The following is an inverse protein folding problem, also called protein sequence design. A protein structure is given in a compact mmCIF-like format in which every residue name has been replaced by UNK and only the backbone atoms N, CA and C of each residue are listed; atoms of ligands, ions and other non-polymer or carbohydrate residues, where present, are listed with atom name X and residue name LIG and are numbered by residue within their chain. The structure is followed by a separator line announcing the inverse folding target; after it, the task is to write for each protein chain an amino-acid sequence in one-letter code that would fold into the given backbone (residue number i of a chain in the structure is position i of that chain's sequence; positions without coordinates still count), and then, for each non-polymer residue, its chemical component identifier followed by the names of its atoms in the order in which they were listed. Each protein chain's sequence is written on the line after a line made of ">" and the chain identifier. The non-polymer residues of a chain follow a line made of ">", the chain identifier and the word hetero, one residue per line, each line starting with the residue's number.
data_IF_457775836021
#
_entry.id   IF_457775836021
#
_cell.length_a   1.000
_cell.length_b   1.000
_cell.length_c   1.000
_cell.angle_alpha   90.00
_cell.angle_beta   90.00
_cell.angle_gamma   90.00
#
_symmetry.space_group_name_H-M   'P 1'
#
loop_
_entity.id
_entity.type
_entity.pdbx_description
1 polymer ?
#
# COMPACT_ATOMS: atom_id res chain seq x y z
N UNK A 1 10.27 -11.39 12.34
CA UNK A 1 10.84 -10.58 11.94
C UNK A 1 10.33 -10.70 10.23
N UNK A 2 10.89 -11.80 9.39
CA UNK A 2 11.13 -12.44 8.50
C UNK A 2 9.43 -12.55 7.78
N UNK A 3 8.70 -13.16 9.23
CA UNK A 3 7.23 -13.22 8.55
C UNK A 3 6.47 -12.39 8.56
N UNK A 4 6.54 -11.15 9.40
CA UNK A 4 5.80 -10.61 9.47
C UNK A 4 5.67 -9.28 7.69
N UNK A 5 6.75 -9.32 7.45
CA UNK A 5 6.98 -8.65 6.23
C UNK A 5 6.36 -9.51 4.90
N UNK A 6 6.21 -10.86 5.23
CA UNK A 6 6.09 -11.85 4.22
C UNK A 6 4.20 -11.98 4.10
N UNK A 7 3.88 -11.87 5.80
CA UNK A 7 2.10 -11.41 5.94
C UNK A 7 1.71 -10.42 5.41
N UNK A 8 2.23 -9.09 5.50
CA UNK A 8 2.26 -8.27 4.79
C UNK A 8 1.57 -8.24 3.22
N UNK A 9 2.47 -8.65 1.99
CA UNK A 9 2.71 -8.36 0.93
C UNK A 9 1.76 -10.45 0.81
N UNK A 10 1.75 -10.92 1.21
CA UNK A 10 1.28 -12.07 1.32
C UNK A 10 -0.39 -11.97 1.71
N UNK A 11 -0.68 -11.16 3.08
CA UNK A 11 -2.03 -10.71 3.24
C UNK A 11 -2.81 -10.15 2.53
N UNK A 12 -2.19 -9.02 1.42
CA UNK A 12 -2.82 -8.14 0.71
C UNK A 12 -2.84 -8.92 -0.52
N UNK A 13 -2.38 -9.99 -1.38
CA UNK A 13 -2.23 -11.00 -2.26
C UNK A 13 -3.42 -12.38 -1.60
N UNK A 14 -2.89 -13.27 -0.80
CA UNK A 14 -3.82 -13.93 -0.64
C UNK A 14 -5.20 -13.82 -0.24
N UNK A 15 -5.49 -12.69 0.17
CA UNK A 15 -7.17 -12.41 0.82
C UNK A 15 -7.85 -12.15 -1.20
N UNK A 16 -7.30 -11.85 -2.05
CA UNK A 16 -7.42 -11.37 -3.43
C UNK A 16 -7.32 -13.04 -3.95
N UNK A 17 -6.75 -13.78 -3.86
CA UNK A 17 -6.38 -15.24 -3.82
C UNK A 17 -6.95 -16.34 -3.54
N UNK A 18 -8.24 -15.65 -2.87
CA UNK A 18 -9.27 -16.43 -2.82
C UNK A 18 -10.29 -16.95 -4.31
N UNK A 19 -9.06 -17.40 -4.44
CA UNK A 19 -9.51 -18.09 -6.12
C UNK A 19 -10.33 -18.97 -6.33
N UNK A 20 -10.70 -19.62 -5.67
CA UNK A 20 -12.32 -20.26 -5.67
C UNK A 20 -13.62 -19.30 -6.42
N UNK A 21 -13.78 -18.04 -6.21
CA UNK A 21 -14.62 -17.15 -6.47
C UNK A 21 -14.20 -15.91 -6.96
N UNK A 22 -13.56 -16.03 -7.90
CA UNK A 22 -12.75 -15.25 -9.19
C UNK A 22 -12.97 -15.56 -10.07
N UNK A 23 -14.41 -16.59 -10.62
CA UNK A 23 -14.99 -17.16 -11.55
C UNK A 23 -16.40 -16.09 -11.99
N UNK A 24 -16.71 -16.36 -10.80
CA UNK A 24 -18.14 -15.40 -10.62
C UNK A 24 -17.95 -13.95 -10.92
N UNK A 25 -17.19 -13.48 -10.55
CA UNK A 25 -16.38 -12.08 -10.35
C UNK A 25 -16.05 -11.88 -11.78
N UNK A 26 -14.99 -12.72 -12.22
CA UNK A 26 -15.16 -12.21 -13.69
C UNK A 26 -15.76 -11.85 -14.71
N UNK A 27 -17.05 -13.01 -14.55
CA UNK A 27 -18.28 -12.41 -15.16
C UNK A 27 -18.57 -11.07 -15.75
N UNK A 28 -18.39 -10.34 -14.55
CA UNK A 28 -18.65 -9.13 -14.49
C UNK A 28 -17.71 -7.95 -14.34
N UNK A 29 -16.84 -8.24 -15.72
CA UNK A 29 -15.58 -7.53 -15.46
C UNK A 29 -15.43 -5.68 -14.67
N UNK A 30 -16.45 -5.16 -15.70
CA UNK A 30 -16.31 -3.82 -14.80
C UNK A 30 -17.23 -3.65 -13.54
N UNK A 31 -17.53 -4.31 -13.36
CA UNK A 31 -18.30 -4.61 -11.80
C UNK A 31 -17.52 -5.24 -10.93
N UNK A 32 -16.64 -6.09 -11.36
CA UNK A 32 -15.53 -6.65 -10.25
C UNK A 32 -14.38 -5.73 -10.17
N UNK A 33 -13.92 -5.12 -10.87
CA UNK A 33 -12.90 -3.65 -11.12
C UNK A 33 -13.45 -3.19 -10.03
N UNK A 34 -14.38 -2.19 -10.33
CA UNK A 34 -15.44 -1.47 -9.28
C UNK A 34 -15.00 -1.90 -8.43
N UNK A 35 -15.73 -2.76 -7.55
CA UNK A 35 -16.07 -3.82 -6.71
C UNK A 35 -14.88 -3.92 -5.40
N UNK A 36 -13.74 -4.52 -6.23
CA UNK A 36 -12.22 -4.86 -5.89
C UNK A 36 -11.62 -3.48 -5.61
N UNK A 37 -11.74 -2.41 -7.08
CA UNK A 37 -11.31 -1.49 -5.93
C UNK A 37 -11.50 -0.64 -4.49
N UNK A 38 -12.96 -0.40 -4.42
CA UNK A 38 -13.59 -0.10 -3.79
C UNK A 38 -13.02 -0.64 -2.40
N UNK A 39 -13.14 -2.08 -2.56
CA UNK A 39 -12.47 -2.93 -1.16
C UNK A 39 -11.01 -2.74 -1.20
N UNK A 40 -9.85 -2.75 -2.19
CA UNK A 40 -8.72 -2.52 -1.93
C UNK A 40 -8.17 -1.28 -0.90
N UNK A 41 -9.26 -0.22 -2.18
CA UNK A 41 -8.20 1.79 -1.87
C UNK A 41 -7.95 1.93 -0.19
N UNK A 42 -8.10 1.27 1.01
CA UNK A 42 -8.01 2.08 1.76
C UNK A 42 -6.06 1.60 2.34
N UNK A 43 -6.21 0.30 2.10
CA UNK A 43 -5.02 -0.12 2.33
C UNK A 43 -4.22 -0.13 0.85
N UNK A 44 -4.66 0.47 -0.13
CA UNK A 44 -2.83 0.97 -1.50
C UNK A 44 -3.07 2.37 -0.98
N UNK A 45 -3.82 3.22 -0.34
CA UNK A 45 -3.86 4.85 0.16
C UNK A 45 -2.82 4.33 1.37
N UNK A 46 -3.15 3.73 2.20
CA UNK A 46 -2.20 3.27 4.17
C UNK A 46 -0.96 2.88 3.38
N UNK A 47 -0.45 2.09 2.73
CA UNK A 47 0.62 2.20 1.92
C UNK A 47 1.51 3.29 0.85
N UNK A 48 0.47 3.66 0.38
CA UNK A 48 1.38 4.97 -0.53
C UNK A 48 1.57 6.26 0.82
N UNK A 49 1.01 6.04 1.95
CA UNK A 49 1.42 7.07 2.88
C UNK A 49 2.95 6.58 3.62
N UNK A 50 2.67 5.21 3.52
CA UNK A 50 3.94 4.93 4.24
C UNK A 50 5.28 4.96 3.35
N UNK A 51 5.24 4.59 2.10
CA UNK A 51 6.29 4.77 1.19
C UNK A 51 6.65 6.49 1.49
N UNK A 52 6.20 7.47 1.93
CA UNK A 52 6.14 8.88 1.64
C UNK A 52 6.88 9.16 2.78
N UNK A 53 6.73 8.62 4.29
CA UNK A 53 7.12 8.45 5.62
C UNK A 53 9.03 8.07 6.01
N UNK A 54 9.29 8.34 6.74
CA UNK A 54 10.53 7.72 7.45
C UNK A 54 11.97 7.47 6.99
N UNK A 55 11.83 9.37 6.05
CA UNK A 55 12.72 9.93 5.02
C UNK A 55 13.93 10.50 5.70
N UNK A 56 14.00 11.19 7.02
CA UNK A 56 14.65 11.57 8.01
C UNK A 56 13.86 11.68 9.28
N UNK A 57 15.22 12.14 10.13
CA UNK A 57 14.71 12.25 11.31
C UNK A 57 15.82 13.59 12.27
N UNK A 58 15.51 14.70 11.38
CA UNK A 58 16.12 15.77 11.55
C UNK A 58 16.37 16.98 10.49
N UNK A 59 16.20 17.82 10.39
CA UNK A 59 16.56 18.92 9.66
C UNK A 59 18.30 18.97 9.28
N UNK A 60 19.00 18.40 9.93
CA UNK A 60 20.72 18.65 9.76
C UNK A 60 21.25 17.62 8.89
N UNK A 61 21.90 17.64 8.06
CA UNK A 61 22.54 17.16 7.25
C UNK A 61 23.74 16.62 8.06
N UNK A 62 24.64 15.78 7.28
CA UNK A 62 25.49 15.12 7.69
C UNK A 62 26.89 16.05 7.03
N UNK A 63 27.93 15.83 7.67
CA UNK A 63 29.26 16.25 7.57
C UNK A 63 29.65 15.73 6.29
N UNK A 64 30.56 16.20 5.83
CA UNK A 64 30.96 15.41 4.17
C UNK A 64 31.10 13.98 4.82
N UNK A 65 31.33 13.40 3.61
CA UNK A 65 31.56 11.95 3.93
C UNK A 65 31.07 11.05 4.94
N UNK A 66 30.14 11.94 5.99
CA UNK A 66 29.32 11.53 6.93
C UNK A 66 27.92 10.49 6.52
N UNK A 67 27.96 9.37 7.03
CA UNK A 67 26.76 8.47 6.63
C UNK A 67 26.33 7.31 7.58
N UNK A 68 24.88 7.45 7.21
CA UNK A 68 23.80 6.33 7.99
C UNK A 68 23.49 5.58 7.74
N UNK A 69 23.21 4.42 8.46
CA UNK A 69 22.07 3.21 8.27
C UNK A 69 20.80 3.60 9.08
N UNK A 70 19.79 3.53 8.52
CA UNK A 70 18.56 3.34 9.26
C UNK A 70 17.40 2.29 9.03
N UNK A 71 16.92 1.98 9.73
CA UNK A 71 16.07 0.86 10.01
C UNK A 71 14.76 1.56 10.46
N UNK A 72 13.69 1.83 9.71
CA UNK A 72 12.60 2.46 9.80
C UNK A 72 11.59 1.16 9.94
N UNK A 73 9.97 1.68 10.96
CA UNK A 73 8.63 1.26 10.35
C UNK A 73 7.83 1.89 10.24
N UNK A 74 7.21 1.95 9.21
CA UNK A 74 5.93 3.48 9.15
C UNK A 74 4.65 2.26 9.29
N UNK A 75 3.79 3.04 10.06
CA UNK A 75 2.69 2.40 10.40
C UNK A 75 1.30 3.51 9.99
N UNK A 76 0.49 3.37 8.89
CA UNK A 76 -0.69 4.40 8.15
C UNK A 76 -1.60 3.83 9.15
N UNK A 77 -2.26 4.34 9.77
CA UNK A 77 -3.69 4.25 10.25
C UNK A 77 -4.88 4.68 9.25
N UNK A 78 -5.62 3.49 9.11
CA UNK A 78 -7.09 3.37 8.56
C UNK A 78 -8.06 4.19 9.28
N UNK A 79 -8.29 5.81 8.61
CA UNK A 79 -9.38 5.91 9.24
C UNK A 79 -10.82 5.22 9.28
N UNK A 80 -11.76 5.56 10.24
CA UNK A 80 -13.30 4.38 10.53
C UNK A 80 -13.73 4.73 9.12
N UNK A 81 -14.09 6.22 8.20
CA UNK A 81 -14.00 5.60 6.90
C UNK A 81 -13.93 4.73 5.88
N UNK A 82 -12.54 4.58 6.03
CA UNK A 82 -11.82 3.34 5.47
C UNK A 82 -12.02 2.10 5.79
N UNK A 83 -13.02 2.20 6.72
CA UNK A 83 -13.20 0.14 6.96
C UNK A 83 -14.12 -0.12 6.16
N UNK A 84 -15.03 0.72 5.79
CA UNK A 84 -16.30 0.06 4.85
C UNK A 84 -16.59 0.98 4.01
N UNK A 85 -17.33 0.57 2.94
CA UNK A 85 -17.48 1.25 1.12
C UNK A 85 -19.27 1.60 1.26
N UNK A 86 -19.70 1.53 0.63
CA UNK A 86 -21.17 2.03 0.29
C UNK A 86 -21.20 1.30 -0.85
N UNK A 87 -21.98 -0.12 -0.82
CA UNK A 87 -22.34 -0.51 -2.23
C UNK A 87 -23.89 0.10 -2.93
N UNK A 88 -23.98 0.90 -3.58
CA UNK A 88 -24.72 1.59 -4.70
C UNK A 88 -25.21 0.61 -5.69
N UNK A 89 -26.33 -0.35 -5.53
CA UNK A 89 -26.80 -1.21 -6.72
C UNK A 89 -27.27 -0.63 -7.84
N UNK A 90 -27.10 0.86 -8.20
CA UNK A 90 -27.24 1.32 -9.72
C UNK A 90 -26.31 1.53 -10.16
N UNK A 91 -24.68 1.81 -9.42
CA UNK A 91 -23.09 1.94 -9.99
C UNK A 91 -22.89 0.14 -10.23
N UNK A 92 -23.53 -0.72 -10.30
CA UNK A 92 -23.20 -2.20 -10.83
C UNK A 92 -24.22 -3.05 -11.59
N UNK A 93 -24.39 -3.46 -12.95
CA UNK A 93 -24.80 -3.78 -13.86
C UNK A 93 -25.26 -5.19 -13.47
N UNK A 94 -24.27 -6.19 -12.75
CA UNK A 94 -24.75 -7.13 -12.78
C UNK A 94 -24.44 -8.27 -11.43
N UNK A 95 -24.52 -7.10 -10.46
CA UNK A 95 -24.01 -7.80 -9.28
C UNK A 95 -24.72 -6.75 -8.06
N UNK A 96 -25.30 -7.73 -7.18
CA UNK A 96 -26.01 -7.42 -5.91
C UNK A 96 -25.43 -8.09 -4.75
N UNK A 97 -26.14 -7.47 -3.02
CA UNK A 97 -25.66 -8.34 -2.21
C UNK A 97 -27.02 -9.03 -1.88
N UNK A 98 -26.81 -10.51 -1.65
CA UNK A 98 -27.96 -11.32 -1.48
C UNK A 98 -28.96 -10.81 -0.31
N UNK A 99 -28.55 -10.48 0.52
CA UNK A 99 -29.59 -10.14 1.90
C UNK A 99 -29.73 -8.20 2.02
N UNK A 100 -29.07 -7.58 0.35
CA UNK A 100 -29.31 -6.18 0.38
C UNK A 100 -28.63 -5.05 1.19
N UNK A 101 -27.47 -5.76 1.70
CA UNK A 101 -26.81 -5.14 2.23
C UNK A 101 -26.08 -3.79 1.29
N UNK A 102 -25.89 -2.41 2.03
CA UNK A 102 -25.68 -1.31 1.01
C UNK A 102 -24.36 -0.90 1.71
N UNK A 103 -23.73 -1.57 2.56
CA UNK A 103 -22.70 -0.58 3.19
C UNK A 103 -21.64 -2.44 3.53
N UNK A 104 -20.56 -2.69 2.71
CA UNK A 104 -19.59 -3.75 2.93
C UNK A 104 -18.24 -3.02 3.25
N UNK A 105 -17.45 -4.55 3.93
CA UNK A 105 -16.20 -3.99 4.92
C UNK A 105 -15.15 -4.28 3.63
N UNK A 106 -14.25 -2.86 3.40
CA UNK A 106 -13.24 -3.04 3.10
C UNK A 106 -11.76 -4.14 3.48
N UNK A 107 -11.00 -4.51 2.88
CA UNK A 107 -9.81 -5.14 3.13
C UNK A 107 -9.06 -4.47 5.20
N UNK A 108 -9.75 -3.53 5.23
CA UNK A 108 -9.31 -2.74 6.49
C UNK A 108 -10.78 -2.70 7.52
N UNK A 109 -11.10 -3.27 6.61
CA UNK A 109 -12.72 -3.69 7.74
C UNK A 109 -12.27 -4.57 8.96
N UNK A 110 -13.75 -5.41 9.16
CA UNK A 110 -13.74 -6.07 10.47
C UNK A 110 -13.63 -7.48 9.85
N UNK A 111 -12.89 -8.54 10.20
CA UNK A 111 -12.47 -9.85 9.82
C UNK A 111 -13.56 -10.94 9.93
N UNK A 112 -14.65 -10.70 10.42
CA UNK A 112 -15.99 -11.54 10.92
C UNK A 112 -17.07 -11.46 10.15
N UNK A 113 -16.93 -10.24 9.31
CA UNK A 113 -18.12 -9.86 8.61
C UNK A 113 -17.50 -9.59 6.74
N UNK A 114 -18.18 -11.12 6.43
CA UNK A 114 -18.13 -11.43 4.88
C UNK A 114 -19.28 -10.97 4.54
N UNK A 115 -19.82 -10.43 3.02
CA UNK A 115 -20.89 -10.49 2.35
C UNK A 115 -20.91 -11.27 1.39
N UNK A 116 -22.34 -12.43 0.87
CA UNK A 116 -22.59 -12.63 -0.10
C UNK A 116 -22.94 -11.94 -1.40
N UNK A 117 -21.73 -12.12 -2.47
CA UNK A 117 -22.33 -10.62 -3.59
C UNK A 117 -23.00 -12.34 -4.54
N UNK A 118 -24.00 -11.89 -5.34
CA UNK A 118 -24.86 -12.55 -5.83
C UNK A 118 -24.46 -11.90 -8.12
N UNK A 119 -24.05 -13.30 -8.65
CA UNK A 119 -24.18 -12.79 -10.04
C UNK A 119 -25.04 -13.10 -10.75
N UNK A 120 -25.53 -11.83 -11.81
CA UNK A 120 -26.81 -12.06 -12.72
C UNK A 120 -26.48 -11.57 -13.98
N UNK A 121 -26.08 -12.25 -14.88
CA UNK A 121 -25.87 -11.86 -16.55
C UNK A 121 -27.09 -12.36 -17.22
N UNK A 122 -27.65 -11.68 -18.17
CA UNK A 122 -28.49 -12.21 -18.99
C UNK A 122 -27.77 -12.77 -20.56
N UNK A 123 -28.56 -13.61 -20.76
CA UNK A 123 -27.85 -14.60 -22.24
C UNK A 123 -28.84 -13.51 -23.13
N UNK A 124 -28.43 -14.06 -24.29
CA UNK A 124 -29.39 -13.95 -25.67
C UNK A 124 -30.52 -14.45 -26.01
N UNK A 125 -30.72 -15.96 -24.85
CA UNK A 125 -31.58 -16.87 -25.10
C UNK A 125 -32.81 -16.60 -23.82
N UNK A 126 -32.67 -15.40 -23.26
CA UNK A 126 -33.64 -14.51 -22.03
C UNK A 126 -33.15 -16.39 -20.86
N UNK A 127 -32.26 -16.34 -20.72
CA UNK A 127 -31.69 -17.50 -19.66
C UNK A 127 -30.86 -16.30 -18.65
N UNK A 128 -30.49 -16.86 -17.97
CA UNK A 128 -28.97 -16.12 -17.02
C UNK A 128 -27.63 -16.64 -16.62
N UNK A 129 -26.73 -16.43 -16.75
CA UNK A 129 -25.64 -16.70 -16.97
C UNK A 129 -25.48 -15.87 -14.84
N UNK A 130 -25.34 -17.43 -13.82
CA UNK A 130 -25.31 -17.28 -12.44
C UNK A 130 -24.15 -17.66 -12.00
N UNK A 131 -23.82 -16.85 -10.20
CA UNK A 131 -22.57 -17.21 -9.74
C UNK A 131 -22.95 -16.54 -8.45
N UNK A 132 -21.54 -16.83 -7.57
CA UNK A 132 -22.02 -15.84 -6.12
C UNK A 132 -20.49 -16.32 -5.81
N UNK A 133 -19.91 -15.31 -4.88
CA UNK A 133 -19.08 -15.41 -4.27
C UNK A 133 -19.00 -14.64 -2.84
N UNK A 134 -17.98 -14.94 -1.87
CA UNK A 134 -18.23 -14.01 -0.51
C UNK A 134 -17.49 -13.11 -0.45
N UNK A 135 -17.73 -12.06 -0.35
CA UNK A 135 -16.35 -10.59 -0.03
C UNK A 135 -16.12 -10.83 1.23
N UNK A 136 -14.86 -11.32 0.92
CA UNK A 136 -14.77 -11.34 2.40
C UNK A 136 -14.33 -10.37 3.36
N UNK A 137 -14.22 -10.73 5.39
CA UNK A 137 -13.95 -9.22 5.66
C UNK A 137 -12.73 -8.98 5.78
N UNK A 138 -12.16 -7.49 6.65
CA UNK A 138 -11.04 -7.12 6.44
C UNK A 138 -10.17 -7.96 7.15
N UNK A 139 -9.20 -7.37 7.47
CA UNK A 139 -7.75 -7.96 8.24
C UNK A 139 -7.27 -6.84 9.48
N UNK A 140 -7.65 -5.60 9.38
CA UNK A 140 -6.86 -4.65 10.07
C UNK A 140 -7.19 -5.57 11.98
N UNK A 141 -8.01 -6.32 12.06
CA UNK A 141 -7.92 -6.59 13.45
C UNK A 141 -6.49 -7.60 13.53
N UNK A 142 -5.93 -8.18 12.83
CA UNK A 142 -4.54 -8.67 12.53
C UNK A 142 -3.25 -7.76 12.62
N UNK A 143 -3.60 -6.48 12.18
CA UNK A 143 -2.42 -5.63 12.21
C UNK A 143 -2.33 -4.62 13.20
N UNK A 144 -1.19 -4.34 13.34
CA UNK A 144 -0.71 -3.25 14.45
C UNK A 144 -1.51 -2.06 14.28
N UNK A 145 -2.14 -2.07 15.48
CA UNK A 145 -3.45 -0.34 15.61
C UNK A 145 -4.03 -0.56 14.68
N UNK A 146 -4.61 -1.72 13.76
CA UNK A 146 -5.26 -1.58 12.79
C UNK A 146 -4.71 -0.63 11.71
N UNK A 147 -3.47 -0.68 11.39
CA UNK A 147 -2.87 0.21 10.38
C UNK A 147 -1.91 -0.89 9.75
N UNK A 148 -1.64 -0.46 8.36
CA UNK A 148 -0.54 -1.23 7.70
C UNK A 148 0.38 -0.40 7.87
N UNK A 149 1.59 -1.82 8.33
CA UNK A 149 2.96 -1.57 8.60
C UNK A 149 3.66 -1.40 7.36
N UNK A 150 4.82 -0.71 7.31
CA UNK A 150 5.68 -1.09 6.42
C UNK A 150 6.94 -0.68 6.27
N UNK A 151 7.62 -1.51 6.56
CA UNK A 151 9.31 -1.51 6.89
C UNK A 151 10.02 -1.21 5.99
N UNK A 152 11.34 0.12 6.64
CA UNK A 152 11.95 0.86 5.65
C UNK A 152 13.39 0.67 6.00
N UNK A 153 14.80 -0.41 4.74
CA UNK A 153 15.96 0.18 5.18
C UNK A 153 16.21 1.57 4.35
N UNK A 154 17.32 2.08 4.88
CA UNK A 154 17.76 3.69 4.36
C UNK A 154 19.28 3.21 4.50
N UNK A 155 19.86 4.20 3.21
CA UNK A 155 21.19 4.35 3.60
C UNK A 155 21.21 5.86 3.24
N UNK A 156 21.98 6.85 4.12
CA UNK A 156 22.21 8.27 3.97
C UNK A 156 23.77 8.28 4.28
N UNK A 157 24.01 9.59 3.21
CA UNK A 157 25.02 9.78 2.71
C UNK A 157 25.13 11.58 2.62
N UNK A 158 26.24 12.20 3.43
CA UNK A 158 26.67 13.10 3.51
C UNK A 158 27.30 14.19 1.84
N UNK A 159 27.12 14.51 0.82
CA UNK A 159 27.83 15.40 -0.30
C UNK A 159 28.49 15.96 0.47
N UNK A 160 29.94 16.37 -0.10
CA UNK A 160 31.47 17.19 0.48
C UNK A 160 30.49 18.72 -0.54
N UNK A 161 30.85 19.85 0.17
CA UNK A 161 30.47 20.93 -0.19
C UNK A 161 28.95 21.52 -0.79
N UNK A 162 27.91 20.67 -0.70
CA UNK A 162 27.02 21.13 -1.08
C UNK A 162 25.84 21.14 -0.18
N UNK A 163 26.31 20.71 0.71
CA UNK A 163 25.38 20.97 2.06
C UNK A 163 24.34 20.37 2.08
N UNK A 164 24.04 18.91 1.20
CA UNK A 164 23.37 18.28 0.96
C UNK A 164 23.48 16.62 1.17
N UNK A 165 22.30 15.73 1.65
CA UNK A 165 22.48 14.11 1.70
C UNK A 165 22.03 14.19 0.25
N UNK A 166 22.34 12.94 -0.05
CA UNK A 166 21.51 11.97 -0.38
C UNK A 166 21.08 10.50 0.22
N UNK A 167 19.79 9.97 -0.10
CA UNK A 167 19.21 8.87 0.69
C UNK A 167 18.96 7.85 -0.30
N UNK A 168 19.15 6.31 -0.18
CA UNK A 168 18.82 5.75 -1.07
C UNK A 168 17.91 4.58 0.14
N UNK A 169 16.41 3.74 -0.33
CA UNK A 169 16.60 2.82 0.30
C UNK A 169 16.29 1.84 -1.17
N UNK A 170 16.47 0.63 -0.64
CA UNK A 170 16.70 -0.68 -1.00
C UNK A 170 16.50 -2.03 -0.39
N UNK A 171 16.17 -2.72 -1.36
CA UNK A 171 15.09 -4.00 -0.77
C UNK A 171 15.40 -4.49 -2.48
N UNK A 172 16.44 -5.27 -2.58
CA UNK A 172 16.90 -6.40 -3.79
C UNK A 172 15.87 -7.31 -3.79
N UNK A 173 15.41 -7.50 -5.21
CA UNK A 173 14.27 -8.60 -5.49
C UNK A 173 14.84 -9.82 -4.85
N UNK A 174 13.73 -10.45 -3.81
CA UNK A 174 13.67 -11.05 -3.00
C UNK A 174 12.52 -12.21 -3.14
N UNK A 175 12.86 -13.34 -3.72
CA UNK A 175 11.84 -14.50 -3.54
C UNK A 175 11.43 -15.31 -2.71
N UNK A 176 10.04 -15.32 -2.56
CA UNK A 176 9.39 -15.82 -1.01
C UNK A 176 8.55 -17.27 -1.79
N UNK A 177 8.57 -18.54 -1.55
CA UNK A 177 8.31 -19.71 -1.67
C UNK A 177 7.87 -19.83 -3.42
N UNK A 178 9.26 -19.81 -3.66
CA UNK A 178 8.87 -19.25 -5.36
C UNK A 178 8.27 -19.22 -6.14
N UNK A 179 6.91 -18.37 -5.45
CA UNK A 179 6.01 -17.95 -6.42
C UNK A 179 5.52 -16.02 -6.00
N UNK A 180 5.61 -15.33 -4.92
CA UNK A 180 5.94 -14.43 -4.40
C UNK A 180 7.44 -13.72 -4.49
N UNK A 181 7.61 -12.77 -5.77
CA UNK A 181 8.68 -11.80 -5.18
C UNK A 181 8.72 -10.44 -5.08
N UNK A 182 9.71 -9.52 -4.49
CA UNK A 182 9.10 -8.11 -3.87
C UNK A 182 10.59 -7.29 -4.08
N UNK A 183 10.82 -6.30 -4.78
CA UNK A 183 11.30 -5.52 -4.44
C UNK A 183 11.49 -3.81 -4.44
N UNK A 184 11.96 -3.19 -3.78
CA UNK A 184 12.03 -1.49 -3.61
C UNK A 184 13.33 -0.76 -3.60
N UNK A 185 12.94 0.30 -4.05
CA UNK A 185 13.82 1.29 -4.67
C UNK A 185 13.74 2.91 -4.37
N UNK A 186 14.24 3.30 -3.82
CA UNK A 186 14.24 4.56 -3.35
C UNK A 186 15.04 6.06 -3.26
N UNK A 187 14.89 6.92 -4.11
CA UNK A 187 16.37 8.33 -3.21
C UNK A 187 15.76 9.13 -3.01
N UNK A 188 16.40 10.35 -2.27
CA UNK A 188 15.71 10.94 -1.58
C UNK A 188 17.30 11.98 -1.54
N UNK A 189 16.74 13.43 -1.37
CA UNK A 189 17.42 14.86 -1.56
C UNK A 189 17.19 15.35 -0.44
N UNK A 190 18.30 15.93 0.91
CA UNK A 190 17.85 16.71 1.76
C UNK A 190 19.04 17.82 1.25
N UNK A 191 18.83 18.93 0.89
CA UNK A 191 19.66 20.41 1.25
C UNK A 191 18.73 21.25 2.30
N UNK A 192 20.55 21.96 3.16
CA UNK A 192 20.29 22.64 3.92
C UNK A 192 20.14 23.76 4.14
N UNK A 193 19.30 24.26 4.10
CA UNK A 193 19.58 26.02 3.76
C UNK A 193 19.12 26.90 4.58
N UNK A 194 19.72 26.40 5.86
CA UNK A 194 20.27 27.40 7.39
C UNK A 194 20.73 28.90 7.09
N UNK A 195 22.15 28.02 6.28
CA UNK A 195 23.51 28.99 6.26
C UNK A 195 22.88 30.52 5.09
N UNK A 196 22.07 30.28 4.63
CA UNK A 196 21.50 30.88 3.62
C UNK A 196 20.61 31.86 4.10
N UNK A 197 19.61 31.46 5.28
CA UNK A 197 18.23 32.14 5.77
C UNK A 197 18.82 32.52 7.06
N UNK A 198 19.45 32.36 7.75
CA UNK A 198 19.95 32.73 9.26
C UNK A 198 21.48 32.95 9.26
N UNK A 199 22.11 34.30 9.66
CA UNK A 199 23.25 35.03 9.78
C UNK A 199 24.35 34.07 10.43
N UNK A 200 25.52 34.02 10.36
CA UNK A 200 26.46 33.04 10.63
C UNK A 200 26.83 33.98 12.09
N UNK A 201 26.57 35.20 12.34
CA UNK A 201 26.95 35.56 14.03
C UNK A 201 25.21 34.84 14.64
N UNK A 202 24.41 34.34 14.52
CA UNK A 202 23.38 33.79 15.33
C UNK A 202 23.69 31.86 15.30
N UNK A 203 24.45 31.59 16.71
CA UNK A 203 24.71 30.35 16.66
C UNK A 203 23.56 29.79 17.47
N UNK A 204 22.58 29.34 16.32
CA UNK A 204 21.39 28.40 16.87
C UNK A 204 21.45 27.10 16.54
N UNK A 205 20.81 26.48 17.56
CA UNK A 205 20.72 25.11 17.40
C UNK A 205 19.81 24.52 16.26
N UNK A 206 19.45 25.44 15.39
CA UNK A 206 18.07 25.82 14.20
C UNK A 206 18.91 24.84 12.97
N UNK A 207 18.43 24.25 12.23
CA UNK A 207 18.45 23.40 11.65
C UNK A 207 17.78 23.55 10.36
N UNK A 208 17.70 24.23 8.91
CA UNK A 208 16.08 24.36 8.08
C UNK A 208 16.62 23.55 6.71
N UNK A 209 15.73 22.79 6.53
CA UNK A 209 16.04 21.95 5.26
C UNK A 209 14.83 22.12 4.26
N UNK A 210 15.36 22.22 2.41
CA UNK A 210 14.55 21.33 2.26
C UNK A 210 14.41 19.76 1.69
N UNK A 211 13.52 18.58 1.07
CA UNK A 211 14.12 17.51 1.03
C UNK A 211 12.72 17.56 0.07
N UNK A 212 13.15 16.29 -1.34
CA UNK A 212 12.87 15.70 -1.98
C UNK A 212 12.55 14.22 -1.91
N UNK A 213 11.57 13.07 -2.10
CA UNK A 213 12.19 11.74 -2.31
C UNK A 213 11.23 10.95 -3.11
N UNK A 214 11.66 9.69 -3.48
CA UNK A 214 10.96 9.00 -4.62
C UNK A 214 10.76 8.03 -4.30
N UNK A 215 10.05 6.89 -3.88
CA UNK A 215 9.71 5.61 -3.78
C UNK A 215 9.27 4.60 -4.61
N UNK A 216 10.21 3.69 -5.48
CA UNK A 216 9.47 2.50 -6.16
C UNK A 216 9.05 1.51 -5.44
N UNK A 217 7.99 0.24 -5.54
CA UNK A 217 7.87 -0.93 -4.92
C UNK A 217 7.19 -2.10 -5.48
N UNK A 218 7.85 -2.86 -6.07
CA UNK A 218 7.52 -3.49 -7.14
C UNK A 218 6.84 -4.94 -6.65
N UNK A 219 5.99 -5.81 -6.79
CA UNK A 219 5.94 -7.42 -6.35
C UNK A 219 5.10 -7.59 -7.63
N UNK A 220 5.61 -9.26 -7.03
CA UNK A 220 4.81 -9.99 -8.67
C UNK A 220 4.35 -11.67 -7.91
N UNK A 221 3.55 -11.85 -8.17
CA UNK A 221 2.61 -13.06 -7.28
C UNK A 221 2.65 -14.22 -8.36
N UNK A 222 3.23 -15.28 -8.20
CA UNK A 222 2.66 -16.34 -9.74
C UNK A 222 1.68 -17.61 -8.82
N UNK A 223 0.70 -17.87 -9.56
CA UNK A 223 -0.10 -18.74 -9.16
C UNK A 223 -0.81 -19.86 -10.22
N UNK A 224 -0.99 -21.05 -9.84
CA UNK A 224 -1.78 -21.96 -10.76
C UNK A 224 -3.15 -22.51 -9.78
N UNK A 225 -4.22 -23.00 -10.99
CA UNK A 225 -5.20 -23.22 -10.11
C UNK A 225 -5.45 -24.87 -9.34
N UNK A 226 -5.93 -25.09 -7.94
CA UNK A 226 -5.61 -26.59 -7.89
C UNK A 226 -6.94 -27.17 -8.89
N UNK A 227 -6.16 -28.56 -8.80
CA UNK A 227 -7.17 -29.65 -9.76
C UNK A 227 -8.99 -29.83 -8.94
N UNK A 228 -9.73 -29.80 -10.12
CA UNK A 228 -11.37 -29.75 -9.55
C UNK A 228 -12.06 -28.10 -8.86
N UNK A 229 -11.30 -27.21 -8.88
CA UNK A 229 -11.61 -25.85 -8.76
C UNK A 229 -12.13 -25.07 -10.10
N UNK A 230 -13.20 -24.35 -10.17
CA UNK A 230 -14.63 -24.02 -11.01
C UNK A 230 -13.54 -23.09 -11.74
N UNK A 231 -12.29 -22.45 -11.41
CA UNK A 231 -11.47 -21.87 -12.06
C UNK A 231 -10.47 -22.01 -12.52
N UNK A 232 -10.21 -22.41 -13.65
CA UNK A 232 -9.31 -23.19 -14.14
C UNK A 232 -7.85 -22.01 -14.33
N UNK A 233 -6.21 -21.84 -13.79
CA UNK A 233 -5.38 -20.71 -14.05
C UNK A 233 -3.98 -21.47 -14.39
N UNK A 234 -4.10 -22.08 -15.88
CA UNK A 234 -2.32 -22.31 -15.71
C UNK A 234 -1.57 -21.63 -15.09
N UNK A 235 -1.62 -20.53 -15.82
CA UNK A 235 -0.09 -19.47 -15.46
C UNK A 235 -1.16 -18.25 -15.06
N UNK A 236 -1.22 -17.82 -13.94
CA UNK A 236 -1.36 -16.64 -13.34
C UNK A 236 -0.77 -15.77 -12.64
N UNK A 237 -0.87 -15.05 -12.94
CA UNK A 237 0.39 -13.84 -12.36
C UNK A 237 -0.62 -12.86 -12.02
N UNK A 238 -0.32 -12.27 -10.91
CA UNK A 238 -0.92 -11.07 -9.70
C UNK A 238 0.49 -9.96 -9.79
N UNK A 239 0.61 -8.78 -10.40
CA UNK A 239 1.68 -7.33 -10.41
C UNK A 239 0.89 -6.64 -9.68
N UNK A 240 2.11 -5.94 -8.75
CA UNK A 240 1.68 -4.96 -7.72
C UNK A 240 2.70 -3.61 -8.03
N UNK A 241 2.89 -2.44 -8.88
CA UNK A 241 3.13 -1.84 -8.64
C UNK A 241 2.36 -0.57 -8.18
N UNK A 242 3.98 0.00 -7.11
CA UNK A 242 3.67 0.91 -6.38
C UNK A 242 4.13 1.87 -6.29
N UNK A 243 4.34 3.69 -6.67
CA UNK A 243 5.40 4.59 -6.70
C UNK A 243 4.90 5.77 -5.81
N UNK A 244 5.75 6.26 -5.40
CA UNK A 244 5.14 7.20 -4.41
C UNK A 244 6.91 8.49 -4.12
N UNK A 245 5.95 9.72 -4.23
CA UNK A 245 6.42 11.11 -4.18
C UNK A 245 6.73 12.12 -3.32
N UNK A 246 7.28 12.56 -2.82
CA UNK A 246 7.59 13.91 -1.85
C UNK A 246 8.01 14.82 -2.10
N UNK A 247 7.78 15.85 -1.13
CA UNK A 247 8.65 17.32 -1.41
C UNK A 247 8.08 18.00 -0.04
N UNK A 248 9.03 18.00 0.83
CA UNK A 248 8.99 18.87 2.18
C UNK A 248 10.01 19.53 2.44
N UNK A 249 9.35 20.82 3.32
CA UNK A 249 10.23 21.97 4.51
C UNK A 249 10.68 21.54 5.47
N UNK A 250 11.73 21.43 6.10
CA UNK A 250 12.08 20.31 7.08
C UNK A 250 12.64 21.61 8.06
N UNK A 251 12.26 21.87 9.59
CA UNK A 251 13.38 22.25 10.26
C UNK A 251 13.51 21.20 11.38
N UNK A 252 14.49 22.08 12.18
CA UNK A 252 15.00 20.80 13.49
C UNK A 252 15.68 21.69 14.54
N UNK A 253 15.12 21.84 15.85
CA UNK A 253 16.45 21.85 16.91
C UNK A 253 17.29 20.73 17.61
N UNK A 254 18.59 20.98 17.47
CA UNK A 254 19.63 19.75 17.74
C UNK A 254 20.21 20.03 18.55
N UNK A 255 19.65 19.63 20.13
CA UNK A 255 20.22 18.99 21.52
C UNK A 255 21.59 18.30 21.78
N UNK A 256 22.41 18.27 22.23
CA UNK A 256 23.49 16.94 21.95
C UNK A 256 22.60 15.87 22.42
N UNK A 257 21.83 15.93 23.12
CA UNK A 257 20.81 14.14 23.62
C UNK A 257 20.00 14.06 22.52
N UNK A 258 19.08 15.34 22.49
CA UNK A 258 17.70 14.97 21.82
C UNK A 258 17.84 16.11 20.55
N UNK A 259 17.28 15.56 19.76
CA UNK A 259 16.70 16.41 18.39
C UNK A 259 14.72 16.58 18.51
N UNK A 260 14.16 17.71 18.21
CA UNK A 260 13.06 17.60 17.85
C UNK A 260 13.04 18.47 16.01
N UNK A 261 11.96 17.65 15.65
CA UNK A 261 12.02 18.19 14.45
C UNK A 261 10.57 17.95 13.96
N UNK A 262 10.49 19.47 12.42
CA UNK A 262 8.93 19.25 11.78
C UNK A 262 9.10 19.25 10.67
N UNK A 263 8.21 18.88 10.04
CA UNK A 263 8.11 19.41 8.27
C UNK A 263 6.59 19.66 7.68
N UNK A 264 6.68 20.03 6.54
CA UNK A 264 5.39 20.22 5.80
C UNK A 264 5.79 20.62 4.63
N UNK A 265 4.83 19.63 3.59
CA UNK A 265 4.73 19.23 2.46
C UNK A 265 3.90 18.67 1.77
N UNK A 266 4.06 17.90 0.66
CA UNK A 266 3.26 17.40 -0.08
C UNK A 266 3.63 16.30 -0.62
N UNK A 267 2.61 15.62 -0.36
CA UNK A 267 2.78 13.70 -1.29
C UNK A 267 2.00 13.72 -2.29
N UNK A 268 2.89 12.38 -2.98
CA UNK A 268 1.94 12.21 -4.08
C UNK A 268 2.32 10.70 -3.95
N UNK A 269 1.01 9.61 -4.46
CA UNK A 269 1.21 8.33 -4.57
C UNK A 269 0.44 7.88 -5.81
N UNK A 270 1.17 6.81 -6.51
CA UNK A 270 -0.11 6.56 -7.30
C UNK A 270 0.24 4.52 -7.41
N UNK A 271 -0.44 3.36 -7.74
CA UNK A 271 -0.43 1.82 -7.97
C UNK A 271 -1.29 1.48 -8.68
N UNK A 272 -0.75 0.77 -8.95
CA UNK A 272 -1.59 -0.50 -10.19
C UNK A 272 -1.22 -1.49 -9.83
N UNK A 273 -2.23 -2.60 -9.66
CA UNK A 273 -2.55 -3.73 -9.45
C UNK A 273 -3.31 -4.60 -10.82
N UNK A 274 -2.45 -5.52 -11.62
CA UNK A 274 -3.19 -6.02 -12.57
C UNK A 274 -2.68 -7.90 -12.36
N UNK A 275 -3.90 -8.62 -12.35
CA UNK A 275 -4.14 -9.65 -12.73
C UNK A 275 -4.42 -10.33 -14.06
N UNK A 276 -3.13 -10.67 -14.33
CA UNK A 276 -2.51 -11.39 -15.75
C UNK A 276 -3.07 -13.18 -15.78
N UNK A 277 -3.72 -13.43 -17.44
CA UNK A 277 -3.50 -15.13 -17.40
C UNK A 277 -4.55 -15.16 -17.87
N UNK A 278 -4.74 -16.27 -18.41
CA UNK A 278 -6.12 -17.13 -18.99
C UNK A 278 -6.56 -17.43 -17.96
N UNK A 279 -7.90 -17.21 -17.70
CA UNK A 279 -8.70 -17.87 -16.85
C UNK A 279 -9.97 -18.61 -17.42
N UNK A 280 -9.77 -19.32 -17.29
CA UNK A 280 -10.99 -20.57 -17.74
C UNK A 280 -12.25 -20.73 -16.95
N UNK A 281 -13.39 -20.59 -16.93
CA UNK A 281 -14.57 -20.31 -15.39
C UNK A 281 -15.58 -21.13 -16.14
N UNK A 282 -16.44 -21.85 -15.05
CA UNK A 282 -17.13 -22.66 -15.65
C UNK A 282 -18.84 -21.79 -14.32
N UNK A 283 -19.50 -21.85 -14.91
CA UNK A 283 -20.93 -21.47 -14.92
C UNK A 283 -22.50 -21.91 -15.22
N UNK A 284 -23.35 -21.75 -13.99
CA UNK A 284 -24.47 -22.58 -14.17
C UNK A 284 -25.24 -21.62 -15.30
N UNK A 285 -26.12 -21.85 -16.01
CA UNK A 285 -27.26 -21.22 -16.76
C UNK A 285 -28.36 -21.45 -16.02
N UNK A 286 -29.25 -20.75 -15.84
CA UNK A 286 -30.64 -21.08 -15.23
C UNK A 286 -31.61 -19.86 -16.02
N UNK A 287 -32.71 -20.88 -16.12
CA UNK A 287 -34.34 -20.23 -16.45
C UNK A 287 -34.53 -19.18 -15.72
N UNK A 288 -35.31 -18.27 -16.05
CA UNK A 288 -36.54 -17.61 -15.49
C UNK A 288 -37.20 -17.81 -13.99
N UNK A 289 -36.96 -18.98 -13.87
CA UNK A 289 -37.13 -19.68 -12.45
C UNK A 289 -36.36 -19.86 -11.57
N UNK A 290 -35.23 -20.12 -11.91
CA UNK A 290 -33.76 -20.46 -11.04
C UNK A 290 -33.33 -21.72 -11.10
N UNK A 291 -34.20 -22.55 -12.36
CA UNK A 291 -33.98 -23.62 -12.95
C UNK A 291 -32.38 -23.92 -13.50
N UNK A 292 -31.25 -24.92 -12.88
CA UNK A 292 -30.52 -24.80 -13.79
C UNK A 292 -30.31 -25.29 -15.12
N UNK A 293 -30.25 -25.44 -16.22
CA UNK A 293 -30.50 -25.63 -18.04
C UNK A 293 -29.76 -26.08 -18.38
N UNK A 294 -28.39 -25.43 -17.57
CA UNK A 294 -26.75 -26.63 -18.41
C UNK A 294 -25.95 -25.41 -17.58
N UNK A 295 -24.21 -25.74 -18.28
CA UNK A 295 -23.55 -25.25 -17.72
C UNK A 295 -22.40 -24.41 -18.92
N UNK A 296 -21.90 -23.54 -19.09
CA UNK A 296 -21.25 -22.63 -19.91
C UNK A 296 -19.91 -22.50 -19.46
N UNK A 297 -18.72 -22.56 -20.43
CA UNK A 297 -17.26 -22.34 -19.96
C UNK A 297 -17.01 -20.95 -20.82
N UNK A 298 -16.49 -20.13 -19.93
CA UNK A 298 -16.14 -19.13 -20.84
C UNK A 298 -14.77 -18.73 -20.19
N UNK A 299 -13.64 -18.15 -21.55
CA UNK A 299 -12.46 -17.88 -21.18
C UNK A 299 -12.16 -16.30 -21.10
N UNK A 300 -11.24 -16.07 -20.12
CA UNK A 300 -10.94 -14.36 -20.08
C UNK A 300 -9.95 -14.28 -19.69
N UNK A 301 -9.29 -13.16 -20.58
CA UNK A 301 -7.51 -13.13 -20.31
C UNK A 301 -7.35 -11.65 -19.34
N UNK A 302 -6.26 -11.75 -18.51
CA UNK A 302 -5.96 -10.43 -17.88
C UNK A 302 -7.19 -9.64 -17.61
N UNK A 303 -7.95 -10.36 -16.42
CA UNK A 303 -9.14 -10.30 -15.81
C UNK A 303 -9.49 -8.84 -14.87
N UNK A 304 -8.58 -8.52 -14.73
CA UNK A 304 -8.33 -7.23 -13.95
C UNK A 304 -7.32 -6.48 -13.61
N UNK A 305 -7.13 -4.72 -14.18
CA UNK A 305 -6.75 -3.51 -14.04
C UNK A 305 -7.20 -2.84 -13.29
N UNK A 306 -6.37 -2.05 -11.89
CA UNK A 306 -6.28 -1.53 -11.28
C UNK A 306 -5.89 -0.47 -11.07
N UNK A 307 -6.32 0.57 -11.08
CA UNK A 307 -5.43 1.97 -10.47
C UNK A 307 -6.03 2.61 -9.31
N UNK A 308 -4.75 2.62 -8.36
CA UNK A 308 -4.83 3.76 -7.01
C UNK A 308 -4.36 4.78 -7.19
N UNK A 309 -4.78 6.21 -6.58
CA UNK A 309 -4.02 7.41 -6.52
C UNK A 309 -4.16 8.40 -5.22
N UNK A 310 -3.07 8.74 -4.33
CA UNK A 310 -3.53 9.94 -3.69
C UNK A 310 -2.33 10.76 -3.68
N UNK A 311 -2.90 12.00 -3.33
CA UNK A 311 -2.42 13.07 -2.88
C UNK A 311 -2.44 14.34 -2.07
N UNK A 312 -1.83 14.71 -1.28
CA UNK A 312 -2.25 16.25 0.04
C UNK A 312 -0.98 16.68 0.31
N UNK A 313 -1.51 17.64 1.23
CA UNK A 313 -0.33 17.91 2.20
C UNK A 313 -0.37 16.94 3.59
N UNK A 314 0.93 16.98 3.86
CA UNK A 314 0.91 16.31 5.15
C UNK A 314 2.11 17.66 6.36
N UNK A 315 2.01 16.80 7.32
CA UNK A 315 2.49 17.67 8.53
C UNK A 315 3.35 16.89 9.52
N UNK A 316 4.43 16.68 10.13
CA UNK A 316 5.24 15.99 10.59
C UNK A 316 5.55 16.64 11.54
N UNK A 317 5.60 15.91 13.08
CA UNK A 317 6.36 15.96 14.09
C UNK A 317 7.02 14.97 14.70
N UNK A 318 8.36 15.13 15.21
CA UNK A 318 9.25 14.08 15.32
C UNK A 318 10.38 14.19 16.64
N UNK A 319 10.30 13.33 17.14
CA UNK A 319 11.67 13.72 18.21
C UNK A 319 12.66 12.16 17.33
N UNK A 320 13.50 12.91 18.06
CA UNK A 320 15.35 11.92 17.94
C UNK A 320 16.60 11.85 19.33
N UNK A 321 16.29 11.06 19.90
CA UNK A 321 17.45 10.66 20.86
C UNK A 321 18.82 10.37 20.08
N UNK A 322 20.05 11.16 20.52
CA UNK A 322 21.07 11.11 20.29
C UNK A 322 22.22 10.31 20.55
N UNK A 323 22.33 9.34 20.77
CA UNK A 323 23.06 8.33 21.53
C UNK A 323 24.79 7.99 21.25
N UNK A 324 25.52 8.88 20.94
CA UNK A 324 26.90 8.95 20.30
C UNK A 324 26.13 8.14 18.78
N UNK A 325 27.12 7.31 18.19
CA UNK A 325 26.51 6.64 16.55
C UNK A 325 25.07 5.91 16.49
N UNK A 326 24.79 5.99 17.79
CA UNK A 326 23.44 5.35 17.79
C UNK A 326 22.28 6.24 17.62
N UNK A 327 21.57 6.51 16.88
CA UNK A 327 20.24 6.71 17.21
C UNK A 327 18.52 6.59 17.31
N UNK A 328 17.92 6.78 17.93
CA UNK A 328 16.44 6.31 18.33
C UNK A 328 15.52 7.47 17.77
N UNK A 329 14.60 7.46 16.73
CA UNK A 329 13.49 8.58 16.34
C UNK A 329 12.38 7.53 16.65
N UNK A 330 11.26 8.50 16.61
CA UNK A 330 9.81 8.74 16.23
C UNK A 330 8.84 9.85 15.43
N UNK A 331 8.34 9.77 14.84
CA UNK A 331 7.30 10.57 14.28
C UNK A 331 5.95 10.25 14.51
N UNK A 332 4.95 11.36 14.46
CA UNK A 332 3.71 11.18 13.35
C UNK A 332 3.79 12.14 13.10
N UNK A 333 3.03 11.60 11.45
CA UNK A 333 2.56 12.39 10.35
C UNK A 333 0.83 12.78 10.08
N UNK A 334 0.27 13.90 10.26
CA UNK A 334 -0.74 14.32 9.83
C UNK A 334 -1.07 14.67 8.66
N UNK A 335 -1.97 13.59 8.03
CA UNK A 335 -2.34 13.21 6.57
C UNK A 335 -3.63 13.16 5.96
N UNK A 336 -4.24 12.52 5.40
CA UNK A 336 -5.22 11.77 4.74
C UNK A 336 -5.18 9.93 5.68
N UNK A 337 -4.01 9.41 5.67
CA UNK A 337 -3.99 8.03 6.54
C UNK A 337 -2.91 8.42 7.61
N UNK A 338 -2.89 9.23 8.53
CA UNK A 338 -2.11 9.43 9.37
C UNK A 338 -1.46 8.07 9.46
N UNK A 339 0.32 8.75 9.77
CA UNK A 339 1.43 7.56 9.39
C UNK A 339 2.26 7.82 10.82
N UNK A 340 2.26 6.72 12.05
CA UNK A 340 3.51 6.61 12.75
C UNK A 340 4.49 6.10 12.18
N UNK A 341 5.92 6.79 12.76
CA UNK A 341 7.45 6.19 12.32
C UNK A 341 7.81 6.09 13.66
N UNK A 342 8.37 5.10 13.44
CA UNK A 342 9.80 4.76 14.53
C UNK A 342 11.17 3.98 13.69
N UNK A 343 12.02 4.37 14.73
CA UNK A 343 13.03 3.80 13.74
C UNK A 343 14.37 4.23 14.55
N UNK A 344 15.62 3.32 13.83
CA UNK A 344 17.17 3.54 14.69
C UNK A 344 17.70 3.87 13.58
N UNK A 345 19.05 4.67 13.87
CA UNK A 345 19.64 4.74 12.54
C UNK A 345 21.52 4.79 13.72
N UNK A 346 22.33 4.13 12.87
CA UNK A 346 23.87 4.13 13.09
C UNK A 346 24.10 5.29 12.08
N UNK A 347 24.92 6.25 12.55
CA UNK A 347 25.47 7.44 12.20
C UNK A 347 26.82 7.73 12.34
N UNK A 348 27.87 7.89 11.14
CA UNK A 348 29.15 7.73 11.19
C UNK A 348 29.79 9.25 11.07
N UNK A 349 30.10 9.91 11.31
CA UNK A 349 31.47 11.43 11.45
C UNK A 349 29.82 12.28 11.34
#
# INVERSE_FOLDING_TARGET
>A
MKQYLLSLTVILFCNILIAQNLGSLALASSDASLLTQNYLNPAMQAMMSDMNAGWYSSAKIHKSFGFDITIAANLSLVPDSGKYFDFKPSDYSYLTTRNGETRLETVMGESDKSTTIDVSIPDDSGNYKVGSFDLPGGVAGDLPMNGVPLPMVQVGLGIPVVNTDVKLRLLPKQTYDNSTSVSMFGIGLQHEITKHIIPASMVLPLHISVFGGYTSLNSEHVFSSQPGSDVVVPNGQATFNLNAFTVQALASIDFTFLSLYGSVGYNNGNSKLNLNGDYTLNYDITDNNGMVVGTVQEQISDPLALEFSQSGLRSTLGARLNLAFFKIFADYTIQEYNTLTAGIAFSFR
#
